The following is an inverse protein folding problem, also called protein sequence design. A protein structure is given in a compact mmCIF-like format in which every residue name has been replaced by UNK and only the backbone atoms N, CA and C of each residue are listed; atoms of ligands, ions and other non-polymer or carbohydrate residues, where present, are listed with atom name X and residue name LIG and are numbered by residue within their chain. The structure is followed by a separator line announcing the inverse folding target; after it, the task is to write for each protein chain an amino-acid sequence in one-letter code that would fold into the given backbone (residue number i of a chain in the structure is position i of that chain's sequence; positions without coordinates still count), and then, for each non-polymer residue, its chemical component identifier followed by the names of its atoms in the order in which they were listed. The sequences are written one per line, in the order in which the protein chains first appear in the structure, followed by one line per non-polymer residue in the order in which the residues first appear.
data_IF_736817263195
#
_entry.id   IF_736817263195
#
_cell.length_a   1.000
_cell.length_b   1.000
_cell.length_c   1.000
_cell.angle_alpha   90.00
_cell.angle_beta   90.00
_cell.angle_gamma   90.00
#
_symmetry.space_group_name_H-M   'P 1'
#
loop_
_entity.id
_entity.type
_entity.pdbx_description
1 polymer ?
#
# COMPACT_ATOMS: atom_id res chain seq x y z
N UNK A 1 7.28 -1.30 21.93
CA UNK A 1 6.04 0.21 21.59
C UNK A 1 6.12 1.32 22.03
N UNK A 2 5.85 2.01 21.59
CA UNK A 2 6.21 3.67 22.25
C UNK A 2 4.93 3.99 22.32
N UNK A 3 4.41 5.27 23.18
CA UNK A 3 3.23 5.78 23.21
C UNK A 3 4.10 7.55 23.25
N UNK A 4 3.37 7.73 21.56
CA UNK A 4 3.96 9.67 21.82
C UNK A 4 2.18 10.46 21.81
N UNK A 5 2.30 11.20 22.58
CA UNK A 5 1.28 12.69 22.58
C UNK A 5 1.27 13.12 21.78
N UNK A 6 0.47 13.24 20.90
CA UNK A 6 0.19 14.72 19.98
C UNK A 6 -0.63 15.80 20.30
N UNK A 7 -0.46 16.86 20.28
CA UNK A 7 -1.14 17.86 20.71
C UNK A 7 -2.30 18.53 19.80
N UNK A 8 -2.16 18.73 18.59
CA UNK A 8 -2.98 18.98 17.35
C UNK A 8 -3.22 17.59 16.25
N UNK A 9 -3.16 17.15 15.98
CA UNK A 9 -2.94 15.93 15.20
C UNK A 9 -2.32 14.80 14.92
N UNK A 10 -2.43 13.93 13.78
CA UNK A 10 -1.64 13.08 13.16
C UNK A 10 -1.93 13.14 11.87
N UNK A 11 -0.71 13.01 10.75
CA UNK A 11 -0.55 13.17 9.49
C UNK A 11 -0.60 11.46 9.38
N UNK A 12 -1.01 10.62 8.60
CA UNK A 12 -0.43 9.44 8.35
C UNK A 12 -0.30 9.23 6.46
N UNK A 13 1.14 9.21 6.23
CA UNK A 13 2.04 9.31 5.07
C UNK A 13 2.63 8.12 4.68
N UNK A 14 2.18 7.00 5.33
CA UNK A 14 2.90 5.66 5.31
C UNK A 14 2.09 4.97 4.16
N UNK A 15 2.58 5.71 2.76
CA UNK A 15 2.05 4.75 1.59
C UNK A 15 0.67 3.99 1.67
N UNK A 16 1.03 2.99 0.54
CA UNK A 16 0.23 2.11 0.06
C UNK A 16 -0.27 0.67 1.02
N UNK A 17 -0.72 -0.05 -0.31
CA UNK A 17 -0.92 -1.82 0.48
C UNK A 17 -0.03 -2.71 0.14
N UNK A 18 0.59 -2.13 -1.67
CA UNK A 18 0.75 -3.19 -2.83
C UNK A 18 1.93 -4.18 -2.01
N UNK A 19 2.42 -3.98 -1.07
CA UNK A 19 3.19 -5.47 -0.67
C UNK A 19 2.35 -6.30 0.52
N UNK A 20 0.83 -5.57 0.66
CA UNK A 20 0.16 -6.72 1.33
C UNK A 20 -0.78 -7.48 0.69
N UNK A 21 -0.19 -9.00 0.36
CA UNK A 21 -1.04 -9.99 -0.13
C UNK A 21 -2.97 -10.41 -0.15
N UNK A 22 -2.86 -10.30 1.34
CA UNK A 22 -4.08 -10.42 1.84
C UNK A 22 -4.86 -8.74 1.87
N UNK A 23 -4.70 -7.93 1.97
CA UNK A 23 -5.47 -6.85 1.31
C UNK A 23 -5.50 -6.56 -0.47
N UNK A 24 -4.48 -7.07 -1.29
CA UNK A 24 -4.85 -7.48 -2.55
C UNK A 24 -5.66 -8.39 -3.16
N UNK A 25 -5.52 -9.09 -1.99
CA UNK A 25 -6.65 -10.11 -2.35
C UNK A 25 -8.25 -9.95 -1.99
N UNK A 26 -8.53 -9.02 -1.07
CA UNK A 26 -9.03 -8.60 -0.57
C UNK A 26 -10.04 -7.60 -1.31
N UNK A 27 -9.25 -6.49 -1.77
CA UNK A 27 -9.66 -5.76 -2.74
C UNK A 27 -9.93 -5.35 -4.03
N UNK A 28 -8.29 -6.02 -4.50
CA UNK A 28 -8.13 -6.26 -5.82
C UNK A 28 -8.45 -7.14 -7.04
N UNK A 29 -8.48 -7.02 -8.07
CA UNK A 29 -9.05 -8.02 -9.26
C UNK A 29 -8.01 -8.83 -9.57
N UNK A 30 -7.82 -10.34 -9.16
CA UNK A 30 -6.91 -11.55 -9.52
C UNK A 30 -6.69 -11.45 -10.97
N UNK A 31 -5.40 -11.91 -11.49
CA UNK A 31 -4.63 -12.28 -10.99
C UNK A 31 -3.71 -10.60 -10.95
N UNK A 32 -3.21 -10.99 -9.27
CA UNK A 32 -2.71 -10.10 -8.49
C UNK A 32 -1.61 -10.34 -7.48
N UNK A 33 -0.49 -10.21 -7.41
CA UNK A 33 0.41 -10.44 -6.30
C UNK A 33 1.09 -9.19 -6.18
N UNK A 34 2.08 -9.42 -4.95
CA UNK A 34 3.20 -8.74 -4.37
C UNK A 34 4.56 -8.78 -4.88
N UNK A 35 4.51 -9.52 -5.94
CA UNK A 35 5.28 -9.89 -6.95
C UNK A 35 5.63 -8.58 -7.73
N UNK A 36 4.65 -8.42 -8.08
CA UNK A 36 4.18 -7.32 -9.81
C UNK A 36 4.36 -5.57 -9.54
N UNK A 37 4.79 -5.34 -8.42
CA UNK A 37 4.37 -3.94 -7.57
C UNK A 37 6.36 -3.46 -7.36
N UNK A 38 6.44 -2.58 -7.91
CA UNK A 38 7.82 -1.87 -8.00
C UNK A 38 7.78 -0.31 -6.50
N UNK A 39 6.47 -0.85 -6.13
CA UNK A 39 6.35 0.51 -4.66
C UNK A 39 7.50 0.11 -3.50
N UNK A 40 7.47 1.19 -2.06
CA UNK A 40 8.58 0.91 -1.29
C UNK A 40 7.64 -0.33 -1.15
N UNK A 41 9.23 -1.49 -0.38
CA UNK A 41 8.96 -2.89 0.37
C UNK A 41 8.25 -2.33 1.53
N UNK A 42 8.08 -1.48 2.43
CA UNK A 42 7.53 -1.05 3.76
C UNK A 42 5.44 -0.43 3.69
N UNK A 43 5.36 -0.94 2.53
CA UNK A 43 4.12 -0.17 2.31
C UNK A 43 3.39 -1.33 2.26
N UNK A 44 2.75 -1.62 3.45
CA UNK A 44 2.25 -2.97 3.82
C UNK A 44 0.38 -2.75 4.10
N UNK A 45 -0.17 -1.41 4.55
CA UNK A 45 -1.41 -0.52 3.94
C UNK A 45 -1.55 -0.51 6.35
N UNK A 46 -0.53 -0.33 6.68
CA UNK A 46 -0.70 -0.47 8.15
C UNK A 46 -1.31 0.94 8.54
N UNK A 47 -1.32 1.99 7.80
CA UNK A 47 -1.81 3.06 8.40
C UNK A 47 -3.48 3.19 7.41
N UNK A 48 -3.52 2.44 6.62
CA UNK A 48 -4.74 2.45 6.27
C UNK A 48 -5.76 1.59 7.02
N UNK A 49 -5.08 0.23 7.30
CA UNK A 49 -5.76 -0.37 8.32
C UNK A 49 -5.77 -0.04 9.80
N UNK A 50 -5.20 0.69 10.32
CA UNK A 50 -4.90 1.62 11.81
C UNK A 50 -6.46 2.88 11.49
N UNK A 51 -6.41 3.49 10.33
CA UNK A 51 -7.61 4.19 9.95
C UNK A 51 -8.81 3.51 9.99
N UNK A 52 -8.72 2.50 8.90
CA UNK A 52 -10.26 1.30 8.83
C UNK A 52 -10.76 0.94 10.52
N UNK A 53 -9.84 0.45 11.10
CA UNK A 53 -10.09 0.26 12.82
C UNK A 53 -10.78 1.13 13.49
N UNK A 54 -10.71 2.36 12.76
CA UNK A 54 -11.26 3.62 13.90
C UNK A 54 -12.53 3.69 13.12
N UNK A 55 -12.82 3.21 12.19
CA UNK A 55 -14.11 3.91 11.31
C UNK A 55 -13.74 4.64 10.27
N UNK A 56 -12.94 4.64 9.82
CA UNK A 56 -12.45 5.72 8.02
C UNK A 56 -13.07 5.21 7.56
N UNK A 57 -13.82 6.08 6.26
CA UNK A 57 -13.85 5.24 5.21
C UNK A 57 -13.07 4.83 3.99
N UNK A 58 -12.87 3.93 3.61
CA UNK A 58 -12.05 3.89 2.86
C UNK A 58 -12.73 3.74 1.06
N UNK A 59 -11.87 4.15 0.02
CA UNK A 59 -12.52 4.27 -1.19
C UNK A 59 -11.53 4.00 -2.12
N UNK A 60 -11.68 3.51 -3.39
CA UNK A 60 -10.63 3.34 -4.58
C UNK A 60 -9.95 2.41 -3.92
N UNK A 61 -10.12 1.25 -3.18
CA UNK A 61 -9.33 0.15 -2.75
C UNK A 61 -9.01 -0.76 -4.01
N UNK A 62 -9.58 -0.93 -5.04
CA UNK A 62 -9.86 -2.18 -6.25
C UNK A 62 -8.66 -1.33 -6.95
N UNK A 63 -8.06 -0.32 -6.94
CA UNK A 63 -7.40 0.11 -7.78
C UNK A 63 -5.67 0.63 -7.67
N UNK A 64 -5.12 0.97 -8.22
CA UNK A 64 -3.47 1.33 -8.25
C UNK A 64 -2.67 2.14 -9.38
N UNK A 65 -1.50 3.02 -9.22
CA UNK A 65 -0.82 3.80 -10.34
C UNK A 65 -0.32 2.59 -11.11
N UNK A 66 -1.15 1.93 -12.14
CA UNK A 66 -0.57 1.27 -12.60
C UNK A 66 0.57 2.05 -13.44
N UNK A 67 1.36 1.12 -14.32
CA UNK A 67 1.94 0.99 -15.51
C UNK A 67 2.90 0.08 -15.97
N UNK A 68 3.83 -0.05 -17.22
CA UNK A 68 4.52 -1.31 -17.67
C UNK A 68 5.99 -1.05 -16.90
N UNK A 69 5.96 -2.48 -16.09
CA UNK A 69 7.67 -2.41 -15.68
C UNK A 69 8.10 -3.97 -16.65
N UNK A 70 9.65 -3.73 -16.78
CA UNK A 70 10.61 -4.29 -17.28
C UNK A 70 11.27 -5.14 -16.17
N UNK A 71 11.42 -6.14 -15.46
CA UNK A 71 12.67 -6.99 -14.88
C UNK A 71 13.69 -7.04 -15.73
N UNK A 72 14.84 -6.50 -14.47
CA UNK A 72 15.84 -6.73 -14.78
C UNK A 72 16.76 -6.89 -13.46
N UNK A 73 18.16 -7.30 -13.98
CA UNK A 73 18.67 -8.47 -12.61
C UNK A 73 18.96 -7.57 -11.42
N UNK A 74 18.99 -5.96 -11.31
CA UNK A 74 18.81 -5.15 -10.29
C UNK A 74 17.76 -5.08 -9.43
N UNK A 75 16.99 -4.28 -9.94
CA UNK A 75 15.33 -3.78 -9.87
C UNK A 75 15.25 -3.82 -10.79
N UNK A 76 13.61 -3.72 -11.24
CA UNK A 76 12.50 -3.85 -12.38
C UNK A 76 12.23 -2.00 -12.80
N UNK A 77 12.39 -1.97 -13.54
CA UNK A 77 12.36 -0.80 -14.85
C UNK A 77 11.11 0.05 -14.53
N UNK A 78 10.44 1.12 -14.07
CA UNK A 78 8.99 1.57 -14.49
C UNK A 78 9.33 2.42 -15.44
N UNK A 79 8.05 2.04 -16.64
CA UNK A 79 8.27 2.50 -17.64
C UNK A 79 7.29 4.01 -18.04
N UNK A 80 7.58 5.03 -17.16
CA UNK A 80 7.13 6.55 -17.57
C UNK A 80 6.91 7.34 -18.72
#
# INVERSE_FOLDING_TARGET
PQLIRVRRGVILGSGGFEHNEQMRVKYQRAPITTEWTVGAKANTGDGILAAEKLGAALDVMEDAWWGPTVPLVDAPWFAL
#
